data_IF_725920594413
#
_entry.id   IF_725920594413
#
_cell.length_a   1.000
_cell.length_b   1.000
_cell.length_c   1.000
_cell.angle_alpha   90.00
_cell.angle_beta   90.00
_cell.angle_gamma   90.00
#
_symmetry.space_group_name_H-M   'P 1'
#
loop_
_entity.id
_entity.type
_entity.pdbx_description
1 polymer ?
#
# COMPACT_ATOMS: atom_id res chain seq x y z
N UNK A 1 16.15 -11.25 -17.82
CA UNK A 1 15.16 -11.49 -17.83
C UNK A 1 14.41 -12.13 -19.41
N UNK A 2 13.47 -13.88 -19.11
CA UNK A 2 12.95 -14.06 -20.30
C UNK A 2 11.76 -13.64 -20.57
N UNK A 3 11.59 -13.62 -21.77
CA UNK A 3 10.69 -12.42 -22.24
C UNK A 3 9.24 -13.33 -22.07
N UNK A 4 9.32 -14.79 -22.17
CA UNK A 4 8.00 -15.64 -22.22
C UNK A 4 7.86 -15.57 -20.32
N UNK A 5 8.61 -15.30 -19.73
CA UNK A 5 8.52 -15.46 -18.64
C UNK A 5 7.59 -14.02 -18.19
N UNK A 6 8.20 -12.67 -18.68
CA UNK A 6 7.37 -11.95 -18.40
C UNK A 6 5.93 -11.51 -18.62
N UNK A 7 5.96 -11.86 -20.08
CA UNK A 7 4.86 -11.88 -20.61
C UNK A 7 3.61 -12.41 -19.71
N UNK A 8 4.05 -13.94 -19.25
CA UNK A 8 3.53 -14.86 -18.27
C UNK A 8 3.09 -14.11 -16.94
N UNK A 9 3.62 -13.31 -16.59
CA UNK A 9 3.83 -12.88 -15.11
C UNK A 9 2.79 -11.67 -15.16
N UNK A 10 2.54 -10.98 -16.66
CA UNK A 10 1.57 -9.97 -16.73
C UNK A 10 0.61 -10.02 -17.38
N UNK A 11 0.14 -11.11 -17.80
CA UNK A 11 -0.89 -11.62 -17.82
C UNK A 11 -1.94 -12.38 -16.69
N UNK A 12 -0.71 -12.87 -15.79
CA UNK A 12 -1.69 -13.13 -14.28
C UNK A 12 -1.65 -12.05 -13.62
N UNK A 13 -0.98 -11.19 -13.82
CA UNK A 13 -1.40 -9.48 -13.02
C UNK A 13 -2.94 -9.23 -13.55
N UNK A 14 -2.76 -8.84 -14.42
CA UNK A 14 -3.92 -8.53 -15.37
C UNK A 14 -5.60 -9.16 -15.23
N UNK A 15 -5.28 -10.73 -14.55
CA UNK A 15 -6.18 -11.51 -14.34
C UNK A 15 -7.00 -10.99 -12.88
N UNK A 16 -5.89 -10.82 -12.08
CA UNK A 16 -5.46 -11.18 -10.81
C UNK A 16 -5.96 -9.29 -10.22
N UNK A 17 -5.80 -8.19 -10.74
CA UNK A 17 -5.99 -7.10 -10.61
C UNK A 17 -7.52 -6.86 -11.07
N UNK A 18 -7.87 -7.20 -11.79
CA UNK A 18 -9.42 -6.80 -12.51
C UNK A 18 -10.32 -7.51 -10.86
N UNK A 19 -9.94 -8.72 -10.03
CA UNK A 19 -10.42 -8.47 -8.74
C UNK A 19 -10.16 -7.35 -7.71
N UNK A 20 -9.32 -6.38 -8.09
CA UNK A 20 -8.96 -5.81 -6.64
C UNK A 20 -10.10 -4.05 -6.82
N UNK A 21 -10.17 -3.61 -5.38
CA UNK A 21 -10.72 -2.65 -5.24
C UNK A 21 -9.55 -1.74 -4.73
N UNK A 22 -9.42 -1.16 -5.93
CA UNK A 22 -8.71 0.09 -5.99
C UNK A 22 -8.85 1.61 -5.35
N UNK A 23 -8.21 2.11 -4.56
CA UNK A 23 -8.36 3.03 -3.86
C UNK A 23 -7.82 4.36 -4.92
N UNK A 24 -8.23 5.14 -4.88
CA UNK A 24 -8.33 6.36 -6.29
C UNK A 24 -7.65 7.03 -5.22
N UNK A 25 -6.89 7.90 -5.72
CA UNK A 25 -6.31 9.20 -4.95
C UNK A 25 -7.27 10.42 -4.96
N UNK A 26 -6.85 10.50 -3.60
CA UNK A 26 -7.98 12.31 -3.02
C UNK A 26 -7.00 12.57 -2.03
N UNK A 27 -8.16 13.73 -1.58
CA UNK A 27 -7.37 14.88 -0.89
C UNK A 27 -7.13 14.49 0.59
N UNK A 28 -7.92 13.32 0.84
CA UNK A 28 -7.79 12.67 2.69
C UNK A 28 -6.10 12.42 2.46
N UNK A 29 -5.70 11.43 1.24
CA UNK A 29 -5.00 10.27 1.25
C UNK A 29 -3.83 11.72 1.01
N UNK A 30 -3.76 12.34 0.23
CA UNK A 30 -2.39 13.37 0.68
C UNK A 30 -2.47 14.11 1.75
N UNK A 31 -3.47 14.85 2.69
CA UNK A 31 -3.75 14.81 3.67
C UNK A 31 -3.08 14.39 4.72
N UNK A 32 -3.34 12.77 4.80
CA UNK A 32 -2.89 11.83 5.63
C UNK A 32 -1.05 11.67 5.55
N UNK A 33 -1.54 11.12 3.84
CA UNK A 33 0.46 10.94 3.78
C UNK A 33 1.55 12.10 4.40
N UNK A 34 0.90 13.25 4.28
CA UNK A 34 1.96 14.53 4.57
C UNK A 34 1.97 14.39 5.95
N UNK A 35 1.38 13.82 6.79
CA UNK A 35 1.33 13.40 7.91
C UNK A 35 2.44 12.46 8.49
N UNK A 36 1.94 11.53 7.61
CA UNK A 36 2.83 10.21 7.51
C UNK A 36 4.15 10.07 7.06
N UNK A 37 4.54 11.71 6.58
CA UNK A 37 6.13 11.76 6.50
C UNK A 37 7.19 12.75 7.19
N UNK A 38 6.01 13.35 8.36
CA UNK A 38 6.48 13.75 9.58
C UNK A 38 6.22 12.23 10.72
N UNK A 39 5.79 11.60 10.78
CA UNK A 39 5.79 10.42 11.75
C UNK A 39 7.11 9.53 11.11
N UNK A 40 7.17 9.19 10.12
CA UNK A 40 8.22 7.95 9.37
C UNK A 40 8.82 8.29 8.70
N UNK A 41 10.00 7.93 8.52
CA UNK A 41 10.90 8.10 7.35
C UNK A 41 10.60 7.17 6.21
N UNK A 42 9.70 7.55 5.06
CA UNK A 42 8.91 6.89 4.32
C UNK A 42 9.11 8.51 3.32
N UNK A 43 9.09 7.66 2.11
CA UNK A 43 9.20 8.50 0.60
C UNK A 43 7.87 8.84 0.36
N UNK A 44 7.50 9.98 -0.70
CA UNK A 44 6.24 10.34 -0.80
C UNK A 44 5.52 8.85 -1.22
N UNK A 45 5.96 8.46 -2.27
CA UNK A 45 5.02 7.12 -2.68
C UNK A 45 4.28 6.29 -1.64
N UNK A 46 5.36 5.80 -0.96
CA UNK A 46 5.62 5.05 0.40
C UNK A 46 4.07 5.33 1.03
N UNK A 47 4.29 7.14 1.54
CA UNK A 47 3.71 7.48 2.38
C UNK A 47 2.08 7.68 1.71
N UNK A 48 1.88 7.63 0.28
CA UNK A 48 0.29 7.79 -0.09
C UNK A 48 -0.07 5.97 0.22
N UNK A 49 0.77 5.32 -1.03
CA UNK A 49 -0.02 3.81 -0.29
C UNK A 49 -0.27 3.50 1.58
N UNK A 50 0.57 4.00 1.98
CA UNK A 50 0.12 3.73 3.41
C UNK A 50 -1.16 4.66 3.98
N UNK A 51 -1.26 5.59 3.28
CA UNK A 51 -2.59 6.53 3.55
C UNK A 51 -3.42 5.98 2.76
N UNK A 52 -3.43 5.22 1.49
CA UNK A 52 -4.72 4.75 0.86
C UNK A 52 -4.91 3.61 2.03
N UNK A 53 -4.06 2.49 2.22
CA UNK A 53 -4.70 1.76 3.38
C UNK A 53 -5.25 2.16 4.47
N UNK A 54 -4.77 3.21 5.43
CA UNK A 54 -5.33 3.77 6.24
C UNK A 54 -6.75 4.13 5.66
N UNK A 55 -7.31 4.95 4.75
CA UNK A 55 -8.27 5.54 4.54
C UNK A 55 -9.23 3.99 4.35
N UNK A 56 -8.77 3.05 3.43
CA UNK A 56 -9.77 1.89 3.11
C UNK A 56 -10.12 1.44 4.23
N UNK A 57 -9.27 1.15 5.19
CA UNK A 57 -10.02 0.88 6.53
C UNK A 57 -10.53 1.64 7.58
N UNK A 58 -10.98 2.51 6.67
CA UNK A 58 -11.43 3.91 8.01
C UNK A 58 -10.72 4.12 9.36
N UNK A 59 -9.32 4.31 8.77
CA UNK A 59 -8.40 4.54 10.20
C UNK A 59 -8.11 3.33 11.17
N UNK A 60 -9.10 2.35 10.68
CA UNK A 60 -9.40 1.16 12.04
C UNK A 60 -8.38 -0.43 11.24
N UNK A 61 -7.22 -0.04 11.98
CA UNK A 61 -6.17 -0.65 11.35
C UNK A 61 -6.08 -2.67 11.95
N UNK A 62 -6.98 -2.57 13.14
CA UNK A 62 -7.21 -3.70 13.81
C UNK A 62 -8.17 -4.73 12.56
N UNK A 63 -7.21 -5.58 12.57
CA UNK A 63 -7.65 -7.03 11.54
C UNK A 63 -7.79 -6.95 10.41
N UNK A 64 -7.35 -5.66 10.32
CA UNK A 64 -6.38 -5.24 8.55
C UNK A 64 -4.98 -5.74 7.92
N UNK A 65 -4.75 -6.29 7.11
CA UNK A 65 -3.62 -6.73 6.86
C UNK A 65 -3.01 -5.50 6.00
N UNK A 66 -1.87 -5.62 6.22
CA UNK A 66 -0.94 -4.58 4.92
C UNK A 66 0.53 -5.37 4.17
N UNK A 67 0.43 -5.85 2.65
CA UNK A 67 0.88 -6.28 2.23
C UNK A 67 2.22 -5.84 1.26
N UNK A 68 3.25 -5.62 1.91
CA UNK A 68 4.94 -4.91 0.69
C UNK A 68 5.87 -6.14 1.09
N UNK A 69 6.77 -5.97 0.13
CA UNK A 69 8.32 -6.43 0.47
C UNK A 69 9.32 -5.10 0.66
N UNK A 70 8.70 -4.36 0.70
CA UNK A 70 9.52 -2.93 1.65
C UNK A 70 9.51 -3.06 3.21
N UNK A 71 10.70 -3.37 3.38
CA UNK A 71 10.70 -3.47 4.76
C UNK A 71 10.59 -1.72 5.68
N UNK A 72 11.04 -1.23 5.32
CA UNK A 72 10.79 0.29 5.55
C UNK A 72 9.32 1.19 5.62
N UNK A 73 8.22 0.76 4.65
CA UNK A 73 6.83 0.42 4.33
C UNK A 73 6.38 -0.30 5.19
N UNK A 74 6.46 -1.65 5.82
CA UNK A 74 5.98 -2.73 6.63
C UNK A 74 6.52 -2.22 7.69
N UNK A 75 7.68 -1.35 8.00
CA UNK A 75 7.84 -0.57 10.05
C UNK A 75 6.81 0.24 9.99
N UNK A 76 6.69 0.99 8.65
CA UNK A 76 5.68 1.92 9.63
C UNK A 76 4.28 1.49 9.12
N UNK A 77 3.50 0.92 8.39
CA UNK A 77 2.53 0.02 8.37
C UNK A 77 2.27 -0.16 9.87
N UNK A 78 3.37 -1.37 10.45
CA UNK A 78 2.76 -2.16 11.80
C UNK A 78 2.75 -0.65 12.99
N UNK A 79 3.79 0.18 13.23
CA UNK A 79 3.49 1.59 13.76
C UNK A 79 2.38 1.99 13.47
N UNK A 80 1.82 2.23 12.70
CA UNK A 80 0.46 2.65 12.49
C UNK A 80 -1.13 1.35 12.46
N UNK A 81 -0.45 0.24 13.15
CA UNK A 81 -1.19 -0.75 13.89
C UNK A 81 -1.61 -1.99 12.88
N UNK A 82 -1.22 -2.04 11.74
CA UNK A 82 -1.48 -2.93 10.47
C UNK A 82 -1.08 -4.49 11.30
N UNK A 83 -1.41 -5.32 10.72
CA UNK A 83 -0.54 -7.18 10.78
C UNK A 83 0.09 -6.70 9.57
N UNK A 84 1.40 -7.20 9.22
CA UNK A 84 2.06 -7.55 7.97
C UNK A 84 2.11 -8.52 7.84
N UNK A 85 2.11 -9.08 6.39
CA UNK A 85 2.89 -10.23 6.00
C UNK A 85 3.62 -10.13 4.92
#
# INVERSE_FOLDING_TARGET
MDQIGYERAARRLDVLSAGWQEVAPHEKIRARAERLLTAHALRAADALQLSAALVACSERTVGSRFYTADRRLAEAAAREGFALE
#
